data_IF_963054718794
#
_entry.id   IF_963054718794
#
_cell.length_a   1.000
_cell.length_b   1.000
_cell.length_c   1.000
_cell.angle_alpha   90.00
_cell.angle_beta   90.00
_cell.angle_gamma   90.00
#
_symmetry.space_group_name_H-M   'P 1'
#
loop_
_entity.id
_entity.type
_entity.pdbx_description
1 polymer ?
#
# COMPACT_ATOMS: atom_id res chain seq x y z
N UNK A 1 -31.48 -29.59 32.76
CA UNK A 1 -30.07 -28.61 33.13
C UNK A 1 -29.22 -28.66 32.33
N UNK A 2 -28.76 -29.66 31.40
CA UNK A 2 -27.85 -29.98 30.30
C UNK A 2 -28.56 -29.16 29.37
N UNK A 3 -29.68 -28.58 29.11
CA UNK A 3 -30.10 -28.20 27.90
C UNK A 3 -30.09 -26.51 27.98
N UNK A 4 -29.60 -25.87 29.36
CA UNK A 4 -29.33 -24.51 29.41
C UNK A 4 -27.72 -24.23 29.64
N UNK A 5 -27.15 -25.27 29.58
CA UNK A 5 -25.52 -25.05 29.53
C UNK A 5 -25.01 -25.51 28.09
N UNK A 6 -25.69 -26.17 27.42
CA UNK A 6 -25.87 -26.19 25.60
C UNK A 6 -26.28 -24.76 25.37
N UNK A 7 -26.73 -24.31 25.36
CA UNK A 7 -27.21 -22.79 24.59
C UNK A 7 -26.16 -22.07 25.02
N UNK A 8 -25.67 -21.78 26.65
CA UNK A 8 -24.67 -20.63 26.96
C UNK A 8 -23.52 -20.72 26.41
N UNK A 9 -22.89 -22.24 26.31
CA UNK A 9 -21.93 -22.50 25.68
C UNK A 9 -21.89 -21.71 24.05
N UNK A 10 -23.45 -22.31 23.17
CA UNK A 10 -23.35 -21.64 21.88
C UNK A 10 -23.34 -20.13 21.84
N UNK A 11 -23.92 -19.46 22.93
CA UNK A 11 -23.92 -17.75 22.57
C UNK A 11 -22.71 -17.61 23.29
N UNK A 12 -21.52 -18.24 23.91
CA UNK A 12 -20.16 -17.75 24.10
C UNK A 12 -18.97 -17.85 23.53
N UNK A 13 -19.38 -18.83 22.47
CA UNK A 13 -18.74 -19.52 20.71
C UNK A 13 -18.69 -18.09 20.45
N UNK A 14 -19.81 -17.89 20.06
CA UNK A 14 -20.17 -16.63 19.11
C UNK A 14 -19.81 -15.55 19.29
N UNK A 15 -19.93 -14.65 20.71
CA UNK A 15 -19.22 -14.05 21.42
C UNK A 15 -17.37 -13.83 20.66
N UNK A 16 -16.96 -15.28 21.03
CA UNK A 16 -15.51 -15.39 21.17
C UNK A 16 -15.15 -14.87 19.94
N UNK A 17 -15.78 -15.41 18.61
CA UNK A 17 -15.22 -15.48 17.06
C UNK A 17 -15.67 -13.85 16.57
N UNK A 18 -16.41 -13.27 16.97
CA UNK A 18 -16.67 -11.97 16.63
C UNK A 18 -15.67 -10.84 16.87
N UNK A 19 -14.62 -10.93 18.04
CA UNK A 19 -13.70 -10.44 18.64
C UNK A 19 -12.56 -10.85 17.94
N UNK A 20 -12.17 -11.96 17.14
CA UNK A 20 -10.69 -12.49 16.05
C UNK A 20 -10.94 -11.46 14.57
N UNK A 21 -11.73 -11.00 13.95
CA UNK A 21 -11.89 -10.40 12.67
C UNK A 21 -11.39 -9.27 12.56
N UNK A 22 -10.74 -8.16 13.54
CA UNK A 22 -10.73 -6.54 13.62
C UNK A 22 -9.23 -6.76 13.00
N UNK A 23 -8.09 -7.44 12.09
CA UNK A 23 -7.25 -7.19 11.56
C UNK A 23 -7.59 -5.86 10.59
N UNK A 24 -7.44 -4.55 10.15
CA UNK A 24 -7.47 -3.69 9.71
C UNK A 24 -6.22 -4.44 8.24
N UNK A 25 -7.16 -3.94 7.08
CA UNK A 25 -6.48 -4.00 5.99
C UNK A 25 -5.40 -3.48 5.84
N UNK A 26 -4.11 -3.93 5.21
CA UNK A 26 -2.99 -3.30 4.92
C UNK A 26 -2.67 -2.18 3.97
N UNK A 27 -2.23 -0.87 4.53
CA UNK A 27 -2.36 0.23 3.76
C UNK A 27 -1.53 -0.42 2.28
N UNK A 28 -2.38 -0.21 0.89
CA UNK A 28 -1.00 -0.22 0.20
C UNK A 28 -0.58 0.79 -0.49
N UNK A 29 0.93 1.04 -1.10
CA UNK A 29 1.73 1.72 -1.75
C UNK A 29 2.07 1.48 -2.93
N UNK A 30 1.54 1.51 -4.09
CA UNK A 30 1.38 1.58 -5.38
C UNK A 30 2.85 3.05 -5.49
N UNK A 31 4.09 2.16 -5.51
CA UNK A 31 4.67 3.15 -6.01
C UNK A 31 5.63 2.95 -7.34
N UNK A 32 4.69 3.94 -8.32
CA UNK A 32 4.83 3.97 -9.80
C UNK A 32 6.10 5.05 -10.04
N UNK A 33 7.21 4.15 -11.12
CA UNK A 33 8.50 5.51 -11.64
C UNK A 33 9.17 4.84 -13.50
N UNK A 34 9.01 5.81 -13.62
CA UNK A 34 9.30 5.50 -15.09
C UNK A 34 10.80 4.99 -15.94
N UNK A 35 11.81 4.15 -14.89
CA UNK A 35 13.09 4.09 -15.27
C UNK A 35 13.16 1.96 -14.86
N UNK A 36 14.26 1.41 -15.00
CA UNK A 36 14.37 -0.06 -15.24
C UNK A 36 14.94 0.21 -13.36
N UNK A 37 14.24 -0.95 -13.00
CA UNK A 37 14.78 -1.52 -11.55
C UNK A 37 16.51 -1.75 -11.61
N UNK A 38 16.82 -1.82 -12.35
CA UNK A 38 18.57 -2.13 -12.10
C UNK A 38 19.31 -0.61 -11.81
N UNK A 39 18.61 0.53 -11.91
CA UNK A 39 18.73 1.47 -12.23
C UNK A 39 19.03 2.43 -10.70
N UNK A 40 19.97 2.79 -10.11
CA UNK A 40 20.10 3.49 -8.51
C UNK A 40 18.20 4.13 -8.00
N UNK A 41 17.44 4.55 -8.95
CA UNK A 41 16.14 4.94 -8.69
C UNK A 41 15.32 3.72 -8.70
N UNK A 42 15.81 2.35 -9.21
CA UNK A 42 14.97 1.23 -9.34
C UNK A 42 15.24 0.66 -8.31
N UNK A 43 16.61 0.65 -7.69
CA UNK A 43 17.31 -0.20 -6.63
C UNK A 43 16.73 0.65 -5.20
N UNK A 44 16.74 2.22 -5.21
CA UNK A 44 15.92 2.65 -4.17
C UNK A 44 14.37 2.32 -3.93
N UNK A 45 13.59 2.34 -5.20
CA UNK A 45 12.26 1.88 -5.15
C UNK A 45 12.13 0.44 -4.02
N UNK A 46 12.69 -0.37 -4.80
CA UNK A 46 12.86 -2.00 -3.84
C UNK A 46 13.86 -1.99 -2.71
N UNK A 47 14.30 -0.96 -1.96
CA UNK A 47 14.93 -0.87 -0.87
C UNK A 47 14.08 -0.30 -0.09
N UNK A 48 13.13 1.02 -0.55
CA UNK A 48 11.75 1.37 -0.05
C UNK A 48 11.03 0.19 0.43
N UNK A 49 10.63 -0.50 -0.54
CA UNK A 49 9.97 -1.51 -0.56
C UNK A 49 10.48 -2.23 0.70
N UNK A 50 11.54 -2.92 0.44
CA UNK A 50 12.19 -3.95 1.79
C UNK A 50 11.90 -3.37 3.14
N UNK A 51 12.51 -1.91 3.13
CA UNK A 51 12.48 -1.35 4.79
C UNK A 51 10.61 -1.26 5.56
N UNK A 52 9.78 -0.38 4.48
CA UNK A 52 8.77 -0.39 4.57
C UNK A 52 8.15 -1.58 5.57
N UNK A 53 8.18 -2.61 4.74
CA UNK A 53 7.34 -3.76 4.53
C UNK A 53 7.96 -4.41 5.92
N UNK A 54 9.29 -4.74 6.34
CA UNK A 54 10.24 -4.99 7.42
C UNK A 54 9.70 -4.08 8.65
N UNK A 55 9.70 -2.86 9.00
CA UNK A 55 9.53 -1.54 10.27
C UNK A 55 7.94 -2.08 10.26
N UNK A 56 6.74 -2.50 9.20
CA UNK A 56 5.57 -2.69 9.13
C UNK A 56 4.75 -3.31 9.10
N UNK A 57 5.07 -4.74 9.80
CA UNK A 57 4.96 -6.18 9.20
C UNK A 57 3.28 -6.11 9.49
N UNK A 58 2.63 -6.14 8.40
CA UNK A 58 1.04 -6.69 8.56
C UNK A 58 0.12 -5.49 8.05
N UNK A 59 1.08 -3.84 8.05
CA UNK A 59 0.69 -2.98 7.93
C UNK A 59 0.71 -2.31 7.18
N UNK A 60 1.68 -2.43 5.90
CA UNK A 60 2.12 -1.70 4.59
C UNK A 60 2.66 -2.84 3.59
N UNK A 61 1.68 -2.44 2.61
CA UNK A 61 2.68 -3.62 1.53
C UNK A 61 2.78 -2.68 0.40
N UNK A 62 4.04 -2.63 -0.23
CA UNK A 62 4.55 -2.04 -1.09
C UNK A 62 4.48 -2.53 -2.86
N UNK A 63 3.89 -1.67 -3.86
CA UNK A 63 4.01 -2.48 -4.75
C UNK A 63 4.82 -1.79 -6.05
N UNK A 64 6.22 -1.88 -6.22
CA UNK A 64 7.00 -1.41 -7.10
C UNK A 64 6.40 -1.57 -8.58
N UNK A 65 6.65 -0.47 -9.20
CA UNK A 65 5.80 -0.37 -10.69
C UNK A 65 7.07 0.29 -11.23
N UNK A 66 8.03 -0.66 -11.99
CA UNK A 66 8.91 0.26 -12.91
C UNK A 66 8.74 0.38 -14.26
N UNK A 67 9.44 1.16 -15.00
CA UNK A 67 9.63 0.99 -16.53
C UNK A 67 8.28 1.58 -17.11
N UNK A 68 7.56 2.68 -16.39
CA UNK A 68 6.02 2.80 -16.37
C UNK A 68 4.96 2.21 -16.79
N UNK A 69 5.39 0.82 -16.27
CA UNK A 69 4.40 -0.27 -16.07
C UNK A 69 3.23 0.07 -15.99
N UNK A 70 2.90 1.04 -14.72
CA UNK A 70 1.71 1.38 -14.47
C UNK A 70 1.33 2.57 -15.27
N UNK A 71 1.96 4.07 -15.01
CA UNK A 71 2.03 5.57 -15.13
C UNK A 71 3.08 5.68 -16.54
N UNK A 72 3.06 6.24 -17.15
CA UNK A 72 4.20 6.89 -17.89
C UNK A 72 4.78 8.27 -17.68
N UNK A 73 5.88 8.75 -18.04
CA UNK A 73 6.38 10.33 -18.12
C UNK A 73 4.83 10.97 -18.30
N UNK A 74 4.68 11.83 -17.89
CA UNK A 74 3.72 13.03 -18.04
C UNK A 74 2.43 13.29 -16.83
N UNK A 75 2.00 11.66 -16.40
CA UNK A 75 0.74 11.46 -16.56
C UNK A 75 0.44 10.69 -15.30
N UNK A 76 2.07 10.59 -14.12
CA UNK A 76 2.50 10.02 -12.60
C UNK A 76 1.91 11.12 -11.69
N UNK A 77 1.74 12.70 -12.22
CA UNK A 77 1.30 13.61 -11.24
C UNK A 77 0.11 13.06 -11.71
N UNK A 78 -1.09 13.29 -12.37
CA UNK A 78 -2.43 13.26 -12.40
C UNK A 78 -2.41 11.42 -11.75
N UNK A 79 -2.03 10.76 -11.66
CA UNK A 79 -2.39 9.54 -11.30
C UNK A 79 -2.17 9.57 -9.66
N UNK A 80 -0.88 10.24 -9.38
CA UNK A 80 -1.12 10.32 -8.00
C UNK A 80 -2.17 11.60 -7.16
N UNK A 81 -2.07 12.68 -8.30
CA UNK A 81 -3.70 13.56 -7.66
C UNK A 81 -5.20 12.61 -7.33
N UNK A 82 -5.44 11.92 -8.57
CA UNK A 82 -6.15 10.85 -8.22
C UNK A 82 -6.74 10.00 -7.26
N UNK A 83 -5.05 9.51 -7.04
CA UNK A 83 -5.25 8.75 -5.91
C UNK A 83 -5.20 7.22 -6.42
N UNK A 84 -4.66 6.75 -7.71
CA UNK A 84 -4.39 5.87 -8.68
C UNK A 84 -3.00 5.06 -8.31
N UNK A 85 -2.28 6.00 -7.86
CA UNK A 85 -0.74 5.82 -7.05
C UNK A 85 -0.80 6.11 -5.61
N UNK A 86 0.14 5.79 -4.67
CA UNK A 86 0.77 6.55 -3.70
C UNK A 86 1.78 7.01 -3.42
N UNK A 87 2.48 6.28 -4.31
CA UNK A 87 4.38 7.03 -4.32
C UNK A 87 4.61 7.25 -6.07
N UNK A 88 5.33 8.35 -6.25
CA UNK A 88 6.05 8.86 -7.09
C UNK A 88 6.94 9.32 -7.34
N UNK A 89 7.90 9.35 -8.60
CA UNK A 89 9.91 9.51 -8.08
C UNK A 89 9.90 10.17 -9.06
N UNK A 90 9.37 11.59 -9.68
CA UNK A 90 9.82 12.29 -10.67
C UNK A 90 10.84 12.98 -10.73
N UNK A 91 10.91 13.42 -11.95
CA UNK A 91 12.29 14.35 -11.92
C UNK A 91 11.84 16.05 -11.82
N UNK A 92 12.58 16.59 -11.25
CA UNK A 92 12.77 18.09 -10.31
C UNK A 92 11.82 18.88 -11.79
N UNK A 93 12.54 18.63 -13.16
CA UNK A 93 11.97 19.76 -13.95
C UNK A 93 10.64 19.29 -14.15
N UNK A 94 9.90 18.33 -13.97
CA UNK A 94 8.54 17.97 -14.19
C UNK A 94 8.09 18.94 -13.15
N UNK A 95 8.18 19.46 -12.12
CA UNK A 95 7.50 20.44 -11.18
C UNK A 95 7.26 21.76 -11.72
N UNK A 96 7.79 22.09 -13.14
CA UNK A 96 8.12 23.19 -13.70
C UNK A 96 6.70 23.75 -13.88
N UNK A 97 5.69 22.51 -13.96
CA UNK A 97 4.44 23.29 -14.77
C UNK A 97 3.14 23.15 -13.45
N UNK A 98 3.55 23.08 -11.69
CA UNK A 98 2.76 23.19 -11.38
C UNK A 98 3.94 24.69 -9.68
N UNK A 99 4.80 25.02 -10.81
CA UNK A 99 5.50 26.51 -9.78
C UNK A 99 4.57 27.07 -10.48
N UNK A 100 3.96 28.25 -9.44
CA UNK A 100 3.49 29.65 -9.58
C UNK A 100 5.05 30.31 -9.87
N UNK A 101 4.90 31.03 -10.93
CA UNK A 101 5.63 32.29 -11.70
C UNK A 101 6.55 33.23 -10.61
#
# INVERSE_FOLDING_TARGET
MLKMTAKALVCAVSLGLAGLANAAEPIVIKFSHVVAEHTPKGQGALLFKKLAEERLPGQVEVQVYSNSSLFGDGKEMEALLLGDVQLIAPSLAKFEHYSKP
#
